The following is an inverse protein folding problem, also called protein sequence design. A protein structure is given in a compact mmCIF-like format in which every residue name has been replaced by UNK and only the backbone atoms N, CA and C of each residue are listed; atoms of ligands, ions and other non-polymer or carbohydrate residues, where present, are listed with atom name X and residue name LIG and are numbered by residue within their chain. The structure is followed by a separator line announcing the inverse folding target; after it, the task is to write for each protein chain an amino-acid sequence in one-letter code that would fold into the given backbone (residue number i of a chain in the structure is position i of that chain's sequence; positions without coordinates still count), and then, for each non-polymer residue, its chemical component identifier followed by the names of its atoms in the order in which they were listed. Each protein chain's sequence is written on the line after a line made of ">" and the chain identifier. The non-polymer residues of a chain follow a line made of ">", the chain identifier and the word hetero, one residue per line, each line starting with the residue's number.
data_IF_542913287319
#
_entry.id   IF_542913287319
#
_cell.length_a   1.000
_cell.length_b   1.000
_cell.length_c   1.000
_cell.angle_alpha   90.00
_cell.angle_beta   90.00
_cell.angle_gamma   90.00
#
_symmetry.space_group_name_H-M   'P 1'
#
loop_
_entity.id
_entity.type
_entity.pdbx_description
1 polymer ?
#
# COMPACT_ATOMS: atom_id res chain seq x y z
N UNK A 1 -9.09 -18.23 -3.48
CA UNK A 1 -7.97 -17.92 -3.00
C UNK A 1 -7.41 -16.85 -4.04
N UNK A 2 -7.42 -15.25 -3.66
CA UNK A 2 -6.84 -14.92 -4.17
C UNK A 2 -5.29 -15.55 -4.04
N UNK A 3 -4.66 -16.41 -4.90
CA UNK A 3 -3.51 -17.02 -4.98
C UNK A 3 -2.25 -16.07 -4.95
N UNK A 4 -2.27 -14.54 -5.01
CA UNK A 4 -0.94 -13.46 -4.90
C UNK A 4 -1.64 -12.30 -4.22
N UNK A 5 -2.37 -11.71 -3.35
CA UNK A 5 -2.42 -10.27 -3.29
C UNK A 5 -1.02 -9.61 -2.99
N UNK A 6 -0.05 -9.95 -2.38
CA UNK A 6 1.15 -9.22 -2.33
C UNK A 6 1.79 -9.03 -3.95
N UNK A 7 1.73 -9.91 -4.77
CA UNK A 7 2.35 -9.99 -5.56
C UNK A 7 1.23 -8.86 -6.84
N UNK A 8 0.05 -9.02 -6.41
CA UNK A 8 -0.56 -7.77 -7.00
C UNK A 8 -0.78 -5.98 -6.70
N UNK A 9 -0.54 -6.31 -5.63
CA UNK A 9 0.15 -5.03 -4.90
C UNK A 9 1.62 -4.61 -5.43
N UNK A 10 2.56 -5.20 -5.40
CA UNK A 10 4.01 -4.86 -6.05
C UNK A 10 3.61 -4.61 -7.17
N UNK A 11 3.51 -5.38 -8.32
CA UNK A 11 3.14 -4.98 -9.47
C UNK A 11 2.50 -3.75 -10.03
N UNK A 12 1.11 -3.16 -8.97
CA UNK A 12 0.42 -2.32 -8.78
C UNK A 12 1.74 -1.14 -8.30
N UNK A 13 2.11 -0.79 -7.12
CA UNK A 13 2.99 0.22 -6.50
C UNK A 13 3.93 0.11 -7.74
N UNK A 14 4.55 -1.32 -8.27
CA UNK A 14 5.66 -0.47 -9.30
C UNK A 14 5.39 0.00 -10.74
N UNK A 15 4.14 -0.18 -11.02
CA UNK A 15 3.34 0.06 -11.86
C UNK A 15 3.16 2.19 -11.95
N UNK A 16 2.73 2.18 -10.64
CA UNK A 16 2.67 3.96 -9.89
C UNK A 16 4.08 4.34 -9.90
N UNK A 17 4.72 3.90 -9.26
CA UNK A 17 6.24 4.05 -9.50
C UNK A 17 6.79 5.19 -10.81
N UNK A 18 6.28 4.65 -11.96
CA UNK A 18 6.55 4.99 -13.25
C UNK A 18 6.18 6.36 -13.92
N UNK A 19 4.88 6.63 -13.09
CA UNK A 19 4.14 7.48 -13.45
C UNK A 19 3.61 8.93 -12.42
N UNK A 20 3.84 8.19 -10.87
CA UNK A 20 3.83 9.23 -9.80
C UNK A 20 4.79 10.23 -9.52
N UNK A 21 3.83 11.62 -9.85
CA UNK A 21 4.89 12.63 -10.07
C UNK A 21 5.02 13.31 -8.94
N UNK A 22 4.49 13.14 -7.49
CA UNK A 22 4.59 13.64 -5.98
C UNK A 22 4.25 12.86 -4.88
N UNK A 23 3.20 12.27 -4.97
CA UNK A 23 1.99 11.79 -3.97
C UNK A 23 1.18 11.23 -3.89
N UNK A 24 1.53 9.48 -3.51
CA UNK A 24 -0.28 9.12 -4.04
C UNK A 24 -0.71 8.63 -2.77
N UNK A 25 -1.87 8.31 -1.81
CA UNK A 25 -2.59 7.69 -1.13
C UNK A 25 -3.18 6.11 -1.32
N UNK A 26 -2.89 5.41 -0.81
CA UNK A 26 -3.21 3.77 -0.84
C UNK A 26 -3.09 3.45 0.45
N UNK A 27 -4.54 2.82 0.15
CA UNK A 27 -5.00 2.17 1.43
C UNK A 27 -4.86 0.39 0.80
N UNK A 28 -4.37 0.04 2.09
CA UNK A 28 -4.32 -1.54 2.21
C UNK A 28 -5.02 -2.14 3.95
N UNK A 29 -5.38 -3.19 3.60
CA UNK A 29 -6.09 -4.19 4.79
C UNK A 29 -4.87 -4.36 5.74
N UNK A 30 -5.32 -4.58 6.90
CA UNK A 30 -4.31 -4.49 7.68
C UNK A 30 -3.57 -6.05 7.46
N UNK A 31 -4.11 -6.79 7.01
CA UNK A 31 -3.64 -8.17 6.94
C UNK A 31 -2.33 -8.56 5.67
N UNK A 32 -2.18 -7.12 4.75
CA UNK A 32 -1.38 -7.16 4.12
C UNK A 32 -0.01 -5.97 4.45
N UNK A 33 1.22 -7.09 4.61
CA UNK A 33 2.42 -5.99 4.70
C UNK A 33 3.15 -5.16 3.23
N UNK A 34 2.18 -3.94 4.10
CA UNK A 34 2.36 -2.87 2.92
C UNK A 34 3.46 -2.35 3.17
N UNK A 35 4.31 -1.90 4.27
CA UNK A 35 5.67 -1.93 4.37
C UNK A 35 6.55 -2.40 3.65
N UNK A 36 6.44 -3.91 3.55
CA UNK A 36 7.50 -4.30 2.89
C UNK A 36 7.31 -4.17 1.08
N UNK A 37 5.89 -4.54 0.64
CA UNK A 37 5.67 -4.06 -0.73
C UNK A 37 6.40 -2.51 -1.17
N UNK A 38 5.80 -1.19 -0.32
CA UNK A 38 6.07 -0.09 -0.89
C UNK A 38 7.77 -0.14 -0.54
N UNK A 39 8.45 -0.94 0.13
CA UNK A 39 10.45 -0.22 -0.05
C UNK A 39 10.25 -1.72 -0.74
N UNK A 40 10.24 -2.81 -1.52
CA UNK A 40 10.53 -3.28 -2.59
C UNK A 40 10.06 -2.44 -3.51
N UNK A 41 8.81 -1.57 -3.73
CA UNK A 41 8.49 -0.53 -4.48
C UNK A 41 9.51 0.79 -5.02
N UNK A 42 10.11 1.04 -3.75
CA UNK A 42 10.66 2.27 -3.88
C UNK A 42 10.35 3.53 -3.17
N UNK A 43 9.23 3.59 -3.00
CA UNK A 43 8.25 4.61 -2.31
C UNK A 43 8.98 4.75 -0.91
N UNK A 44 8.82 5.92 -0.17
CA UNK A 44 8.90 6.79 1.00
C UNK A 44 7.45 6.50 1.95
N UNK A 45 7.04 6.01 2.60
CA UNK A 45 5.98 6.48 3.54
C UNK A 45 5.99 7.55 4.06
N UNK A 46 5.06 8.25 4.25
CA UNK A 46 5.34 10.35 4.76
C UNK A 46 3.89 9.91 5.63
N UNK A 47 2.92 9.57 5.68
CA UNK A 47 2.04 9.23 6.35
C UNK A 47 1.65 7.98 6.30
N UNK A 48 1.13 7.44 7.80
CA UNK A 48 0.06 6.45 7.92
C UNK A 48 -0.95 6.58 8.79
N UNK A 49 -2.00 6.09 8.56
CA UNK A 49 -3.93 6.62 9.58
C UNK A 49 -4.15 5.14 8.96
N UNK A 50 -4.25 4.93 10.30
CA UNK A 50 -5.47 3.28 10.80
C UNK A 50 -7.13 4.07 10.29
N UNK A 51 -7.83 3.16 10.03
CA UNK A 51 -9.16 3.37 10.06
C UNK A 51 -10.55 1.55 10.49
N UNK A 52 -10.52 1.93 11.51
CA UNK A 52 -11.47 0.54 11.88
C UNK A 52 -12.31 0.34 11.08
N UNK A 53 -13.15 -0.51 10.13
CA UNK A 53 -14.17 -0.88 9.61
C UNK A 53 -15.03 -1.74 10.33
N UNK A 54 -14.83 -2.62 10.55
CA UNK A 54 -15.40 -3.54 11.47
C UNK A 54 -14.84 -4.73 11.82
N UNK A 55 -15.09 -5.49 12.53
CA UNK A 55 -14.52 -6.61 13.44
C UNK A 55 -13.73 -7.48 13.02
N UNK A 56 -13.28 -7.98 11.80
CA UNK A 56 -12.51 -7.98 11.23
C UNK A 56 -11.88 -7.36 10.51
N UNK A 57 -11.63 -6.06 9.59
CA UNK A 57 -11.31 -5.30 8.96
C UNK A 57 -10.75 -3.73 9.49
N UNK A 58 -9.84 -3.66 9.37
CA UNK A 58 -9.10 -2.63 10.00
C UNK A 58 -8.32 -2.00 8.60
N UNK A 59 -8.60 -0.85 8.21
CA UNK A 59 -7.88 -0.60 6.73
C UNK A 59 -6.64 -0.16 7.31
N UNK A 60 -5.59 0.24 6.66
CA UNK A 60 -4.39 1.28 6.37
C UNK A 60 -4.27 2.35 5.11
N UNK A 61 -4.61 3.96 5.48
CA UNK A 61 -4.37 4.78 4.32
C UNK A 61 -2.73 5.32 4.16
N UNK A 62 -2.38 5.20 3.19
CA UNK A 62 -1.04 5.06 3.81
C UNK A 62 -0.44 6.21 2.38
N UNK A 63 -0.06 7.64 2.87
CA UNK A 63 0.68 8.57 1.92
C UNK A 63 2.21 8.10 1.85
N UNK A 64 2.30 7.82 0.21
CA UNK A 64 3.74 7.90 -0.40
C UNK A 64 3.82 8.65 -0.71
N UNK A 65 5.18 8.93 -0.73
CA UNK A 65 6.28 10.28 -1.52
C UNK A 65 7.38 9.25 -2.64
N UNK A 66 7.44 10.04 -3.72
CA UNK A 66 8.30 9.52 -4.68
C UNK A 66 9.84 9.34 -3.66
#
# INVERSE_FOLDING_TARGET
>A
MIKNIESFYLQFLKNLKKILKKRAVVIFPHYVDYKKLIKKAGFKIEKEFSQFIHRSLTRKIVVLGS
#
